data_IF_081015256459
#
_entry.id   IF_081015256459
#
_cell.length_a   1.000
_cell.length_b   1.000
_cell.length_c   1.000
_cell.angle_alpha   90.00
_cell.angle_beta   90.00
_cell.angle_gamma   90.00
#
_symmetry.space_group_name_H-M   'P 1'
#
loop_
_entity.id
_entity.type
_entity.pdbx_description
1 polymer ?
#
# COMPACT_ATOMS: atom_id res chain seq x y z
N UNK A 1 11.40 13.03 7.69
CA UNK A 1 12.12 12.19 6.06
C UNK A 1 12.22 10.96 5.54
N UNK A 2 11.05 9.91 5.36
CA UNK A 2 11.37 9.17 4.87
C UNK A 2 12.22 8.94 3.61
N UNK A 3 13.44 8.34 4.17
CA UNK A 3 14.73 8.48 3.21
C UNK A 3 14.82 6.89 2.24
N UNK A 4 14.09 6.99 1.16
CA UNK A 4 14.36 5.69 0.39
C UNK A 4 15.72 5.11 0.58
N UNK A 5 16.10 4.22 -0.25
CA UNK A 5 17.58 3.15 -0.18
C UNK A 5 18.06 4.65 -1.10
N UNK A 6 19.28 4.39 -1.11
CA UNK A 6 19.87 5.81 -1.69
C UNK A 6 20.19 5.26 -3.54
N UNK A 7 19.72 3.69 -3.70
CA UNK A 7 19.84 3.39 -4.96
C UNK A 7 18.71 3.31 -5.93
N UNK A 8 17.75 3.99 -5.17
CA UNK A 8 15.94 3.39 -5.63
C UNK A 8 16.24 4.45 -6.98
N UNK A 9 15.98 4.57 -8.23
CA UNK A 9 15.60 5.48 -9.17
C UNK A 9 14.36 6.81 -8.90
N UNK A 10 15.11 7.83 -8.95
CA UNK A 10 14.09 9.03 -9.03
C UNK A 10 13.18 8.98 -9.70
N UNK A 11 11.72 8.66 -9.25
CA UNK A 11 10.64 8.96 -9.93
C UNK A 11 10.85 10.08 -10.52
N UNK A 12 10.71 9.73 -12.16
CA UNK A 12 10.21 11.05 -12.98
C UNK A 12 8.84 11.81 -12.90
N UNK A 13 9.39 13.42 -13.20
CA UNK A 13 7.68 14.15 -12.91
C UNK A 13 6.36 13.92 -13.35
N UNK A 14 6.05 13.40 -14.53
CA UNK A 14 5.57 12.67 -15.44
C UNK A 14 4.61 11.59 -14.53
N UNK A 15 5.54 10.98 -13.78
CA UNK A 15 4.89 9.47 -12.74
C UNK A 15 4.44 10.18 -11.59
N UNK A 16 5.20 10.94 -11.09
CA UNK A 16 4.47 11.56 -10.05
C UNK A 16 3.15 12.40 -10.26
N UNK A 17 3.65 13.03 -10.95
CA UNK A 17 1.87 13.63 -11.19
C UNK A 17 1.27 13.40 -11.50
N UNK A 18 1.26 11.71 -12.54
CA UNK A 18 0.06 10.74 -12.61
C UNK A 18 -0.49 10.25 -11.29
N UNK A 19 0.74 10.04 -10.39
CA UNK A 19 -0.10 9.50 -8.93
C UNK A 19 -0.60 10.26 -7.95
N UNK A 20 -0.14 11.58 -8.15
CA UNK A 20 -0.55 12.83 -7.21
C UNK A 20 -1.83 13.07 -7.75
N UNK A 21 -2.26 13.38 -9.24
CA UNK A 21 -3.49 13.31 -9.67
C UNK A 21 -4.69 12.55 -9.20
N UNK A 22 -4.30 11.50 -9.72
CA UNK A 22 -5.25 9.97 -9.48
C UNK A 22 -5.29 9.60 -8.57
N UNK A 23 -4.31 9.70 -7.24
CA UNK A 23 -4.12 8.78 -5.92
C UNK A 23 -4.13 9.95 -4.84
N UNK A 24 -3.19 10.60 -4.86
CA UNK A 24 -3.18 11.32 -3.34
C UNK A 24 -3.67 12.43 -3.28
N UNK A 25 -4.25 13.73 -4.59
CA UNK A 25 -4.89 14.62 -4.37
C UNK A 25 -6.07 14.79 -4.78
N UNK A 26 -6.67 13.21 -5.51
CA UNK A 26 -7.75 13.18 -6.07
C UNK A 26 -8.45 12.68 -4.00
N UNK A 27 -10.05 13.22 -4.28
CA UNK A 27 -10.94 13.42 -3.34
C UNK A 27 -11.66 11.92 -3.34
N UNK A 28 -11.69 11.76 -4.45
CA UNK A 28 -13.06 10.33 -4.79
C UNK A 28 -12.28 9.46 -3.65
N UNK A 29 -13.24 8.49 -3.71
CA UNK A 29 -12.89 6.96 -3.09
C UNK A 29 -12.26 5.82 -4.24
N UNK A 30 -10.93 5.78 -3.47
CA UNK A 30 -10.28 4.56 -4.49
C UNK A 30 -10.38 3.33 -4.38
N UNK A 31 -11.02 2.57 -5.20
CA UNK A 31 -10.87 0.89 -5.10
C UNK A 31 -9.55 0.46 -5.33
N UNK A 32 -9.25 -0.88 -3.93
CA UNK A 32 -8.48 -1.22 -3.80
C UNK A 32 -8.62 -2.64 -4.02
N UNK A 33 -7.90 -3.18 -4.78
CA UNK A 33 -7.49 -4.55 -4.95
C UNK A 33 -6.54 -5.41 -4.46
N UNK A 34 -6.75 -6.64 -3.45
CA UNK A 34 -5.71 -6.92 -3.44
C UNK A 34 -5.60 -8.52 -4.00
N UNK A 35 -4.56 -9.24 -4.38
CA UNK A 35 -4.87 -10.65 -4.83
C UNK A 35 -3.34 -10.82 -5.14
N UNK A 36 -3.22 -12.19 -4.53
CA UNK A 36 -1.68 -13.02 -4.04
C UNK A 36 -0.91 -12.34 -3.81
N UNK A 37 0.13 -12.07 -4.15
CA UNK A 37 1.33 -11.14 -4.26
C UNK A 37 1.22 -9.56 -4.47
N UNK A 38 0.62 -9.25 -5.45
CA UNK A 38 0.15 -7.91 -5.81
C UNK A 38 -1.23 -6.92 -5.03
N UNK A 39 -1.02 -5.92 -5.02
CA UNK A 39 -1.85 -4.60 -4.66
C UNK A 39 -2.20 -3.75 -5.91
N UNK A 40 -3.47 -3.64 -6.01
CA UNK A 40 -3.88 -2.32 -7.16
C UNK A 40 -4.72 -1.40 -6.16
N UNK A 41 -3.99 -0.13 -7.04
CA UNK A 41 -4.93 0.90 -6.63
C UNK A 41 -5.50 1.53 -7.51
N UNK A 42 -6.31 1.77 -7.92
CA UNK A 42 -7.02 2.20 -9.57
C UNK A 42 -6.57 1.15 -10.44
N UNK A 43 -6.00 1.70 -11.68
CA UNK A 43 -4.96 1.28 -12.48
C UNK A 43 -3.20 1.05 -12.24
N UNK A 44 -3.26 1.06 -11.07
CA UNK A 44 -1.52 1.47 -10.49
C UNK A 44 -1.93 -0.15 -9.88
N UNK A 45 -0.65 -0.76 -10.47
CA UNK A 45 -0.34 -2.21 -10.06
C UNK A 45 1.31 -2.34 -9.51
N UNK A 46 1.24 -2.60 -7.57
CA UNK A 46 2.55 -2.94 -7.29
C UNK A 46 2.76 -4.41 -6.89
N UNK A 47 3.97 -4.68 -7.33
CA UNK A 47 4.56 -5.77 -7.15
C UNK A 47 5.53 -6.45 -6.34
N UNK A 48 5.97 -7.79 -6.35
CA UNK A 48 7.28 -7.78 -5.71
C UNK A 48 7.21 -7.16 -4.30
N UNK A 49 5.99 -7.07 -3.55
CA UNK A 49 5.88 -6.34 -1.77
C UNK A 49 7.24 -7.28 -0.92
N UNK A 50 8.19 -5.94 -0.81
CA UNK A 50 8.94 -6.09 0.39
C UNK A 50 8.90 -6.28 1.42
N UNK A 51 8.16 -5.11 1.99
CA UNK A 51 7.93 -5.09 3.42
C UNK A 51 6.04 -4.95 3.67
N UNK A 52 6.06 -5.03 4.48
CA UNK A 52 4.08 -5.20 5.00
C UNK A 52 3.91 -4.98 5.93
N UNK A 53 3.43 -3.68 6.77
CA UNK A 53 2.77 -3.51 7.83
C UNK A 53 0.99 -3.51 8.09
N UNK A 54 0.14 -3.80 8.74
CA UNK A 54 -1.10 -3.45 9.11
C UNK A 54 -1.30 -3.25 10.45
N UNK A 55 -1.82 -1.60 10.40
CA UNK A 55 -2.12 -0.91 12.04
C UNK A 55 -3.52 -0.90 12.18
N UNK A 56 -3.82 -0.55 13.53
CA UNK A 56 -5.52 -0.34 13.67
C UNK A 56 -4.87 0.63 14.62
N UNK A 57 -5.41 1.92 14.67
CA UNK A 57 -5.26 3.00 15.51
C UNK A 57 -6.46 2.55 16.88
N UNK A 58 -5.84 2.94 17.66
CA UNK A 58 -6.70 2.57 19.23
C UNK A 58 -8.05 2.72 19.32
N UNK A 59 -8.23 4.32 18.21
CA UNK A 59 -9.69 4.87 18.96
C UNK A 59 -10.16 5.83 16.71
N UNK A 60 -10.05 4.49 16.22
CA UNK A 60 -10.77 4.91 14.51
C UNK A 60 -10.96 3.64 14.04
N UNK A 61 -12.42 3.81 13.17
CA UNK A 61 -12.95 2.88 12.71
C UNK A 61 -12.21 2.78 11.05
N UNK A 62 -10.51 2.50 11.41
CA UNK A 62 -9.89 2.88 10.33
C UNK A 62 -8.58 1.66 10.19
N UNK A 63 -8.04 0.60 9.54
CA UNK A 63 -7.33 0.22 8.99
C UNK A 63 -5.87 1.07 8.39
N UNK A 64 -4.82 1.15 8.39
CA UNK A 64 -3.88 1.36 7.82
C UNK A 64 -2.97 0.37 6.87
N UNK A 65 -3.12 -0.13 5.77
CA UNK A 65 -1.68 -0.88 5.26
C UNK A 65 -0.72 -0.27 4.80
N UNK A 66 0.56 -0.33 4.96
CA UNK A 66 1.52 0.01 4.57
C UNK A 66 2.31 -1.02 3.79
N UNK A 67 3.23 -0.62 2.87
CA UNK A 67 3.67 -1.49 2.21
C UNK A 67 4.90 -0.73 1.47
N UNK A 68 6.54 -1.73 1.06
CA UNK A 68 7.03 -1.48 -0.27
C UNK A 68 7.05 -2.25 -1.52
N UNK A 69 7.30 -2.05 -2.29
CA UNK A 69 7.04 -2.74 -3.56
C UNK A 69 7.58 -2.04 -4.49
N UNK A 70 7.39 -2.74 -5.78
CA UNK A 70 7.55 -2.18 -7.13
C UNK A 70 6.20 -2.03 -7.49
N UNK A 71 7.04 -0.61 -8.77
CA UNK A 71 5.76 -0.42 -9.64
C UNK A 71 6.47 0.39 -10.63
N UNK A 72 5.81 -0.49 -11.74
CA UNK A 72 7.03 -0.53 -13.30
C UNK A 72 8.53 -0.56 -12.95
N UNK A 73 9.67 0.19 -13.15
CA UNK A 73 11.01 -0.08 -13.17
C UNK A 73 11.11 0.54 -11.64
N UNK A 74 10.96 1.21 -11.17
CA UNK A 74 10.58 1.53 -9.66
C UNK A 74 9.95 0.94 -8.19
N UNK A 75 10.62 2.12 -7.27
CA UNK A 75 9.91 1.50 -5.81
C UNK A 75 9.13 2.01 -5.36
N UNK A 76 8.27 1.83 -4.52
CA UNK A 76 6.89 3.41 -3.61
C UNK A 76 6.78 2.38 -2.47
N UNK A 77 6.68 3.25 -1.51
CA UNK A 77 6.04 3.47 -0.06
C UNK A 77 5.04 3.78 -0.01
N UNK A 78 4.36 3.29 0.22
CA UNK A 78 2.54 2.83 0.18
C UNK A 78 2.08 3.40 1.47
N UNK A 79 0.82 4.19 1.78
CA UNK A 79 0.30 4.16 2.78
C UNK A 79 -1.25 4.02 2.61
N UNK A 80 -2.28 2.95 2.24
CA UNK A 80 -3.06 3.13 2.55
C UNK A 80 -4.23 3.04 3.25
N UNK A 81 -4.88 4.09 3.89
CA UNK A 81 -6.16 3.93 4.69
C UNK A 81 -7.44 4.02 4.43
N UNK A 82 -8.02 2.67 5.62
CA UNK A 82 -9.15 2.42 4.63
C UNK A 82 -10.19 2.67 6.26
N UNK A 83 -11.43 3.54 5.67
CA UNK A 83 -12.22 3.64 6.64
C UNK A 83 -13.55 2.95 6.79
N UNK A 84 -13.35 2.32 7.19
CA UNK A 84 -14.92 0.93 7.59
C UNK A 84 -15.56 0.86 9.04
N UNK A 85 -16.48 0.99 9.36
CA UNK A 85 -17.31 0.48 10.59
C UNK A 85 -16.84 -1.02 10.66
N UNK A 86 -16.76 -1.83 9.82
CA UNK A 86 -16.55 -3.25 9.66
C UNK A 86 -14.71 -3.27 9.89
N UNK A 87 -13.91 -2.55 10.20
CA UNK A 87 -12.33 -2.52 10.27
C UNK A 87 -11.99 -3.51 10.84
N UNK A 88 -12.40 -4.06 12.00
CA UNK A 88 -11.78 -5.71 12.59
C UNK A 88 -12.14 -6.70 11.39
N UNK A 89 -12.63 -6.50 10.87
CA UNK A 89 -12.81 -7.44 9.48
C UNK A 89 -11.83 -7.27 8.78
N UNK A 90 -11.80 -6.34 8.62
CA UNK A 90 -10.76 -5.70 7.27
C UNK A 90 -9.64 -5.82 7.58
N UNK A 91 -9.25 -5.59 9.13
CA UNK A 91 -8.14 -5.99 9.65
C UNK A 91 -7.27 -7.43 9.49
N UNK A 92 -8.50 -8.34 10.26
CA UNK A 92 -8.59 -10.27 9.90
C UNK A 92 -8.22 -10.15 8.62
N UNK A 93 -9.09 -9.71 7.41
CA UNK A 93 -8.84 -10.50 6.47
C UNK A 93 -7.40 -9.96 5.73
N UNK A 94 -6.52 -8.99 6.16
CA UNK A 94 -5.48 -8.45 5.50
C UNK A 94 -3.90 -8.84 6.43
N UNK A 95 -4.79 -9.40 7.60
CA UNK A 95 -3.07 -10.18 8.35
C UNK A 95 -3.41 -11.36 8.18
N UNK A 96 -4.51 -12.31 7.78
CA UNK A 96 -4.65 -13.07 7.22
C UNK A 96 -4.06 -13.74 5.61
N UNK A 97 -4.11 -12.43 4.70
CA UNK A 97 -3.55 -12.18 3.73
C UNK A 97 -2.00 -12.37 3.79
N UNK A 98 -1.30 -11.18 4.53
CA UNK A 98 -0.46 -11.37 4.83
C UNK A 98 0.50 -12.49 5.25
N UNK A 99 -0.20 -13.06 6.31
CA UNK A 99 0.53 -14.44 6.80
C UNK A 99 0.20 -15.55 5.63
N UNK A 100 -0.55 -15.19 4.76
CA UNK A 100 -0.11 -16.71 3.65
C UNK A 100 0.43 -16.45 2.52
N UNK A 101 0.66 -15.33 2.17
CA UNK A 101 2.05 -14.97 1.36
C UNK A 101 3.47 -14.19 2.11
N UNK A 102 3.13 -14.09 3.46
CA UNK A 102 4.35 -13.46 3.07
C UNK A 102 4.59 -13.97 5.26
N UNK A 103 4.60 -14.90 5.10
CA UNK A 103 4.79 -15.87 6.31
C UNK A 103 5.97 -15.54 7.21
N UNK A 104 7.26 -15.41 6.07
CA UNK A 104 8.63 -15.18 5.98
C UNK A 104 9.43 -13.90 6.35
N UNK A 105 8.34 -13.07 5.65
CA UNK A 105 9.21 -11.28 6.50
C UNK A 105 9.11 -11.45 7.69
N UNK A 106 10.18 -11.39 8.07
CA UNK A 106 10.18 -10.81 9.71
C UNK A 106 10.11 -9.47 9.57
N UNK A 107 9.76 -9.40 11.09
CA UNK A 107 9.58 -8.08 11.59
C UNK A 107 10.77 -6.91 12.09
#
# INVERSE_FOLDING_TARGET
>A
MHRWPHDSPIWDDSTQKQIDDSINKNPEKKQVTIKEKTIQIENFKFNFIKKIGITVPFFKEECTLIFEAQFGELFAHVHITIKSKNHVDVFNQLISWRDSFFSNLDV
#
